data_IF_781627414684
#
_entry.id   IF_781627414684
#
_cell.length_a   1.000
_cell.length_b   1.000
_cell.length_c   1.000
_cell.angle_alpha   90.00
_cell.angle_beta   90.00
_cell.angle_gamma   90.00
#
_symmetry.space_group_name_H-M   'P 1'
#
loop_
_entity.id
_entity.type
_entity.pdbx_description
1 polymer ?
#
# COMPACT_ATOMS: atom_id res chain seq x y z
N UNK A 1 -57.75 31.94 -52.19
CA UNK A 1 -58.34 30.87 -51.64
C UNK A 1 -58.07 29.36 -51.54
N UNK A 2 -58.22 28.77 -52.86
CA UNK A 2 -57.70 27.20 -52.95
C UNK A 2 -56.42 27.23 -52.92
N UNK A 3 -55.47 27.90 -53.73
CA UNK A 3 -54.09 27.94 -53.39
C UNK A 3 -53.56 28.13 -51.95
N UNK A 4 -53.83 29.23 -51.49
CA UNK A 4 -53.15 29.67 -49.79
C UNK A 4 -53.80 28.14 -49.25
N UNK A 5 -55.19 27.84 -49.08
CA UNK A 5 -55.43 26.74 -48.57
C UNK A 5 -54.94 24.97 -48.62
N UNK A 6 -54.82 24.86 -50.27
CA UNK A 6 -53.34 23.98 -50.32
C UNK A 6 -52.50 24.35 -49.47
N UNK A 7 -51.93 25.39 -49.84
CA UNK A 7 -49.86 25.46 -49.20
C UNK A 7 -50.30 25.44 -47.80
N UNK A 8 -51.41 26.09 -47.12
CA UNK A 8 -51.21 25.47 -45.86
C UNK A 8 -51.75 23.94 -45.05
N UNK A 9 -52.75 23.29 -46.13
CA UNK A 9 -52.66 21.94 -45.77
C UNK A 9 -50.97 21.04 -46.32
N UNK A 10 -50.23 21.43 -47.50
CA UNK A 10 -49.15 20.91 -47.40
C UNK A 10 -48.11 21.43 -46.11
N UNK A 11 -48.45 22.49 -45.03
CA UNK A 11 -47.62 22.75 -44.37
C UNK A 11 -47.68 21.78 -42.67
N UNK A 12 -49.18 21.84 -42.75
CA UNK A 12 -49.51 20.88 -41.34
C UNK A 12 -49.70 19.47 -41.63
N UNK A 13 -49.24 18.98 -43.42
CA UNK A 13 -48.77 17.52 -43.44
C UNK A 13 -47.50 17.35 -43.17
N UNK A 14 -46.48 18.09 -43.73
CA UNK A 14 -45.02 18.35 -43.47
C UNK A 14 -45.00 18.75 -42.06
N UNK A 15 -45.69 19.48 -41.04
CA UNK A 15 -45.45 19.50 -39.66
C UNK A 15 -45.29 18.40 -38.57
N UNK A 16 -46.51 17.70 -39.14
CA UNK A 16 -46.92 16.00 -38.70
C UNK A 16 -45.77 15.00 -39.27
N UNK A 17 -45.45 14.86 -39.91
CA UNK A 17 -44.50 14.12 -40.65
C UNK A 17 -43.15 14.88 -39.43
N UNK A 18 -42.57 15.63 -39.26
CA UNK A 18 -42.08 16.54 -38.62
C UNK A 18 -42.02 15.87 -37.02
N UNK A 19 -43.24 15.96 -36.98
CA UNK A 19 -43.28 15.60 -35.31
C UNK A 19 -43.28 14.42 -34.82
N UNK A 20 -43.88 13.35 -36.33
CA UNK A 20 -43.30 11.61 -36.44
C UNK A 20 -41.50 11.70 -36.11
N UNK A 21 -41.06 12.57 -36.66
CA UNK A 21 -39.40 12.29 -36.69
C UNK A 21 -38.56 12.71 -35.15
N UNK A 22 -39.41 13.78 -34.69
CA UNK A 22 -39.11 14.02 -33.38
C UNK A 22 -39.46 13.18 -32.32
N UNK A 23 -40.69 12.43 -32.72
CA UNK A 23 -41.23 11.49 -31.35
C UNK A 23 -39.62 10.32 -31.40
N UNK A 24 -39.77 10.03 -32.52
CA UNK A 24 -38.32 8.91 -33.22
C UNK A 24 -36.88 9.06 -32.26
N UNK A 25 -36.60 10.87 -32.66
CA UNK A 25 -35.02 10.84 -31.52
C UNK A 25 -35.65 11.34 -29.96
N UNK A 26 -37.02 11.38 -29.58
CA UNK A 26 -37.31 11.71 -28.47
C UNK A 26 -36.61 10.21 -27.56
N UNK A 27 -37.38 9.11 -28.62
CA UNK A 27 -37.60 7.95 -27.85
C UNK A 27 -35.72 7.27 -27.47
N UNK A 28 -35.29 7.69 -28.89
CA UNK A 28 -33.82 7.46 -28.67
C UNK A 28 -33.13 8.00 -27.52
N UNK A 29 -33.15 9.36 -27.48
CA UNK A 29 -32.76 10.24 -26.57
C UNK A 29 -33.34 9.68 -24.65
N UNK A 30 -34.17 9.04 -24.77
CA UNK A 30 -34.97 8.36 -23.53
C UNK A 30 -34.38 7.48 -23.51
N UNK A 31 -33.84 6.49 -24.42
CA UNK A 31 -33.19 5.44 -24.07
C UNK A 31 -31.49 5.67 -23.64
N UNK A 32 -31.27 6.53 -24.37
CA UNK A 32 -29.83 6.88 -23.99
C UNK A 32 -29.47 7.40 -22.65
N UNK A 33 -30.27 8.39 -21.95
CA UNK A 33 -30.79 9.02 -20.57
C UNK A 33 -30.87 7.34 -19.94
N UNK A 34 -31.37 6.70 -20.23
CA UNK A 34 -32.02 5.25 -19.28
C UNK A 34 -30.39 4.50 -19.23
N UNK A 35 -29.66 4.16 -20.61
CA UNK A 35 -28.18 3.72 -20.25
C UNK A 35 -27.66 4.73 -19.34
N UNK A 36 -27.53 6.11 -19.39
CA UNK A 36 -26.64 6.67 -18.56
C UNK A 36 -27.27 6.53 -16.74
N UNK A 37 -28.04 6.11 -16.71
CA UNK A 37 -29.02 6.45 -15.35
C UNK A 37 -28.33 4.75 -14.41
N UNK A 38 -28.28 3.62 -15.17
CA UNK A 38 -27.91 2.81 -15.20
C UNK A 38 -26.49 2.72 -14.87
N UNK A 39 -25.51 3.40 -15.43
CA UNK A 39 -24.21 3.28 -16.11
C UNK A 39 -23.39 4.24 -14.60
N UNK A 40 -24.32 5.34 -14.13
CA UNK A 40 -24.23 5.90 -13.05
C UNK A 40 -25.11 5.11 -11.49
N UNK A 41 -25.95 4.50 -11.40
CA UNK A 41 -25.73 3.32 -10.41
C UNK A 41 -24.57 2.79 -10.62
N UNK A 42 -24.16 1.70 -11.70
CA UNK A 42 -22.62 0.90 -11.27
C UNK A 42 -21.55 1.98 -10.72
N UNK A 43 -21.27 3.05 -11.50
CA UNK A 43 -19.98 4.17 -10.94
C UNK A 43 -20.69 4.50 -9.24
N UNK A 44 -21.99 4.60 -8.86
CA UNK A 44 -21.74 3.94 -7.38
C UNK A 44 -21.82 3.14 -6.52
N UNK A 45 -22.46 2.13 -7.23
CA UNK A 45 -21.89 0.91 -6.21
C UNK A 45 -20.21 0.96 -6.26
N UNK A 46 -19.73 0.92 -7.57
CA UNK A 46 -17.92 0.54 -7.44
C UNK A 46 -17.06 2.01 -6.62
N UNK A 47 -17.90 2.68 -6.64
CA UNK A 47 -17.59 3.65 -5.68
C UNK A 47 -17.37 3.17 -3.93
N UNK A 48 -18.80 2.75 -3.86
CA UNK A 48 -18.90 2.23 -2.08
C UNK A 48 -17.84 1.26 -1.65
N UNK A 49 -17.79 -0.03 -2.90
CA UNK A 49 -16.75 -0.97 -2.62
C UNK A 49 -15.47 -0.51 -2.44
N UNK A 50 -14.98 0.54 -3.60
CA UNK A 50 -13.72 1.16 -3.51
C UNK A 50 -13.31 1.98 -2.18
N UNK A 51 -14.34 2.63 -1.38
CA UNK A 51 -14.17 3.25 -0.17
C UNK A 51 -14.20 2.11 1.20
N UNK A 52 -14.81 0.85 0.76
CA UNK A 52 -14.45 -0.21 1.73
C UNK A 52 -13.31 -0.55 1.90
N UNK A 53 -12.45 -0.47 0.23
CA UNK A 53 -11.50 -1.20 0.06
C UNK A 53 -10.15 -0.13 0.89
N UNK A 54 -10.51 1.47 0.14
CA UNK A 54 -9.08 2.04 0.81
C UNK A 54 -9.44 2.05 2.74
N UNK A 55 -10.53 2.12 2.97
CA UNK A 55 -10.58 2.19 4.42
C UNK A 55 -9.89 0.86 5.54
N UNK A 56 -9.98 -0.72 4.23
CA UNK A 56 -9.45 -1.77 5.16
C UNK A 56 -8.14 -1.00 4.82
N UNK A 57 -7.28 -0.70 3.43
CA UNK A 57 -6.16 -0.73 3.76
C UNK A 57 -5.68 0.34 4.37
N UNK A 58 -6.32 1.24 4.98
CA UNK A 58 -6.14 2.25 6.16
C UNK A 58 -5.71 1.62 7.44
N UNK A 59 -6.56 0.59 7.43
CA UNK A 59 -6.81 -0.40 8.78
C UNK A 59 -5.07 -1.31 8.96
N UNK A 60 -5.00 -2.04 7.38
CA UNK A 60 -3.76 -2.86 7.59
C UNK A 60 -2.51 -2.51 7.34
N UNK A 61 -2.79 -1.01 6.51
CA UNK A 61 -1.59 -0.11 6.85
C UNK A 61 -1.14 0.24 8.56
N UNK A 62 -2.38 0.83 8.90
CA UNK A 62 -1.78 0.93 10.45
C UNK A 62 -1.12 -0.41 11.20
N UNK A 63 -1.63 -1.10 11.19
CA UNK A 63 -1.57 -2.63 12.19
C UNK A 63 0.05 -3.13 11.50
N UNK A 64 0.16 -2.65 10.27
CA UNK A 64 1.60 -2.97 9.69
C UNK A 64 2.50 -2.10 10.22
N UNK A 65 1.97 -0.91 10.77
CA UNK A 65 3.52 0.22 11.29
C UNK A 65 3.82 -0.20 12.97
N UNK A 66 2.34 -0.50 13.18
CA UNK A 66 2.80 -1.00 14.65
C UNK A 66 3.19 -2.09 14.85
N UNK A 67 3.49 -3.51 13.85
CA UNK A 67 4.63 -4.34 14.30
C UNK A 67 5.52 -3.96 13.60
N UNK A 68 5.42 -3.07 12.99
CA UNK A 68 6.97 -2.10 12.44
C UNK A 68 7.91 -1.69 13.80
N UNK A 69 7.09 -0.75 14.20
CA UNK A 69 7.22 -0.58 16.00
C UNK A 69 7.91 -1.19 17.14
N UNK A 70 6.94 -2.45 16.91
CA UNK A 70 7.07 -3.33 17.85
C UNK A 70 8.65 -4.00 17.53
N UNK A 71 8.84 -4.05 16.29
CA UNK A 71 10.07 -5.09 15.62
C UNK A 71 11.41 -3.77 16.00
N UNK A 72 11.24 -2.67 15.38
CA UNK A 72 12.29 -1.59 15.93
C UNK A 72 12.93 -2.02 17.44
N UNK A 73 11.52 -1.65 18.99
CA UNK A 73 12.00 -1.62 20.03
C UNK A 73 12.33 -2.97 20.63
N UNK A 74 12.29 -4.16 19.26
CA UNK A 74 12.96 -5.58 20.07
C UNK A 74 14.15 -5.49 19.39
N UNK A 75 14.65 -4.22 18.30
CA UNK A 75 16.28 -4.62 18.29
C UNK A 75 17.04 -3.80 18.95
N UNK A 76 16.02 -2.65 19.30
CA UNK A 76 16.78 -1.56 20.47
C UNK A 76 16.99 -2.71 22.23
N UNK A 77 15.81 -3.65 22.04
CA UNK A 77 16.20 -4.49 23.06
C UNK A 77 17.63 -5.38 23.15
N UNK A 78 17.60 -5.83 21.83
CA UNK A 78 18.51 -6.88 21.27
C UNK A 78 19.93 -6.54 21.50
N UNK A 79 19.80 -5.42 21.00
CA UNK A 79 21.51 -4.08 21.33
C UNK A 79 22.10 -3.88 22.53
N UNK A 80 20.80 -3.64 23.42
CA UNK A 80 21.20 -3.72 24.90
C UNK A 80 21.90 -5.04 25.67
N UNK A 81 20.96 -5.92 25.28
CA UNK A 81 21.58 -7.50 25.34
C UNK A 81 22.90 -7.23 25.20
N UNK A 82 23.59 -7.43 23.65
CA UNK A 82 24.58 -7.34 23.29
C UNK A 82 25.53 -6.58 24.14
N UNK A 83 25.64 -5.10 24.25
CA UNK A 83 26.38 -4.29 24.85
C UNK A 83 26.47 -5.02 26.04
N UNK A 84 25.66 -5.15 26.84
CA UNK A 84 25.49 -5.82 28.33
C UNK A 84 26.38 -6.94 28.36
N UNK A 85 26.29 -7.73 27.41
CA UNK A 85 27.13 -9.37 27.09
C UNK A 85 28.77 -8.84 26.56
N UNK A 86 28.79 -8.43 25.70
CA UNK A 86 30.04 -7.22 25.65
C UNK A 86 30.93 -7.40 26.73
N UNK A 87 30.32 -6.18 27.61
CA UNK A 87 31.02 -5.51 28.86
C UNK A 87 31.32 -7.30 29.68
N UNK A 88 30.42 -8.02 30.07
CA UNK A 88 30.84 -9.18 30.74
C UNK A 88 32.04 -10.36 29.85
N UNK A 89 31.82 -10.16 29.08
CA UNK A 89 33.03 -10.82 28.30
C UNK A 89 34.21 -9.94 27.83
N UNK A 90 34.16 -8.83 28.16
CA UNK A 90 35.25 -8.17 28.46
C UNK A 90 35.62 -8.38 29.61
N UNK A 91 35.16 -8.45 30.43
CA UNK A 91 35.80 -8.25 32.13
C UNK A 91 36.35 -9.94 32.28
N UNK A 92 35.19 -11.04 31.64
CA UNK A 92 36.43 -11.80 31.26
C UNK A 92 37.58 -12.26 30.86
N UNK A 93 38.02 -11.36 29.63
CA UNK A 93 39.16 -11.31 29.01
C UNK A 93 40.09 -10.47 30.16
N UNK A 94 39.90 -9.38 30.85
CA UNK A 94 40.71 -9.05 31.57
C UNK A 94 40.90 -9.81 32.77
N UNK A 95 39.90 -10.71 33.76
CA UNK A 95 40.30 -11.83 34.46
C UNK A 95 41.17 -12.89 34.01
N UNK A 96 40.82 -13.19 32.79
CA UNK A 96 42.03 -14.60 32.21
C UNK A 96 43.26 -14.01 32.34
N UNK A 97 43.63 -12.55 31.80
CA UNK A 97 44.94 -11.78 31.71
C UNK A 97 45.40 -11.67 33.01
N UNK A 98 44.56 -11.87 34.15
CA UNK A 98 45.18 -11.97 35.56
C UNK A 98 45.85 -13.05 35.87
N UNK A 99 44.67 -14.14 35.28
CA UNK A 99 45.18 -15.89 35.69
C UNK A 99 46.72 -16.26 34.91
N UNK A 100 46.76 -15.41 33.75
CA UNK A 100 47.68 -15.79 33.23
C UNK A 100 48.99 -15.28 33.77
N UNK A 101 48.76 -14.06 34.35
CA UNK A 101 50.06 -13.55 35.13
C UNK A 101 50.36 -14.35 36.26
N UNK A 102 49.23 -14.35 36.83
CA UNK A 102 49.58 -15.51 37.86
C UNK A 102 50.30 -17.38 37.74
N UNK A 103 50.09 -17.38 36.57
CA UNK A 103 50.24 -18.62 35.89
C UNK A 103 51.69 -18.91 35.58
N UNK A 104 52.08 -17.66 34.91
CA UNK A 104 53.45 -17.18 34.37
C UNK A 104 54.26 -17.33 36.34
N UNK A 105 54.41 -16.01 36.73
CA UNK A 105 55.06 -15.92 38.31
C UNK A 105 54.95 -17.96 38.83
N UNK A 106 53.66 -18.43 38.94
CA UNK A 106 53.70 -19.88 38.94
C UNK A 106 54.86 -20.87 38.61
N UNK A 107 54.58 -20.14 37.54
CA UNK A 107 55.86 -21.76 36.44
C UNK A 107 57.01 -20.80 36.48
N UNK A 108 57.64 -19.61 37.37
CA UNK A 108 58.49 -19.00 37.94
C UNK A 108 59.34 -19.86 39.21
N UNK A 109 58.37 -19.51 39.88
CA UNK A 109 57.91 -20.40 41.09
C UNK A 109 58.60 -21.80 40.80
N UNK A 110 58.16 -22.50 40.37
CA UNK A 110 58.67 -23.57 40.01
C UNK A 110 59.99 -24.14 39.39
N UNK A 111 60.38 -23.49 38.44
CA UNK A 111 61.53 -23.40 37.82
C UNK A 111 62.81 -22.93 39.13
N UNK A 112 62.38 -21.51 39.32
CA UNK A 112 63.22 -21.56 40.77
C UNK A 112 63.26 -22.65 41.94
N UNK A 113 62.60 -23.11 42.03
CA UNK A 113 62.26 -24.45 42.81
C UNK A 113 62.79 -25.71 42.47
N UNK A 114 63.22 -25.96 41.13
CA UNK A 114 63.83 -27.23 40.45
C UNK A 114 65.48 -26.91 40.37
N UNK A 115 65.46 -25.58 40.34
CA UNK A 115 66.97 -25.04 40.44
C UNK A 115 67.46 -25.41 41.74
N UNK A 116 66.81 -24.75 42.72
CA UNK A 116 67.30 -25.32 44.43
C UNK A 116 67.41 -26.09 44.95
N UNK A 117 66.19 -27.44 44.46
CA UNK A 117 66.33 -29.07 44.52
C UNK A 117 67.36 -29.61 44.32
N UNK A 118 67.81 -29.07 42.81
CA UNK A 118 69.14 -29.82 42.01
C UNK A 118 70.50 -28.81 42.88
N UNK A 119 70.35 -28.28 43.29
CA UNK A 119 71.84 -27.72 44.16
C UNK A 119 71.84 -27.97 45.32
N UNK A 120 70.40 -28.40 46.11
CA UNK A 120 71.18 -29.24 47.11
C UNK A 120 70.87 -30.74 47.23
N UNK A 121 70.27 -31.26 45.83
CA UNK A 121 71.02 -32.83 45.62
C UNK A 121 72.50 -33.52 45.10
N UNK A 122 73.05 -32.39 45.07
CA UNK A 122 74.48 -31.85 44.55
C UNK A 122 75.56 -31.96 46.10
N UNK A 123 75.10 -31.12 46.76
CA UNK A 123 75.72 -30.70 48.13
C UNK A 123 74.59 -31.82 48.99
N UNK A 124 73.64 -32.83 48.81
CA UNK A 124 73.72 -33.89 49.56
C UNK A 124 74.43 -34.86 48.85
N UNK A 125 75.03 -34.86 47.70
CA UNK A 125 75.68 -35.97 47.36
C UNK A 125 77.10 -35.55 47.59
N UNK A 126 77.67 -34.31 47.88
CA UNK A 126 78.92 -33.91 48.21
C UNK A 126 79.02 -34.75 49.93
N UNK A 127 78.10 -34.16 50.57
CA UNK A 127 78.10 -35.09 52.11
C UNK A 127 78.50 -36.09 52.06
N UNK A 128 78.04 -37.09 51.20
CA UNK A 128 79.23 -38.52 51.28
C UNK A 128 77.49 -39.00 51.95
N UNK A 129 77.52 -40.27 52.81
CA UNK A 129 76.40 -41.09 54.09
C UNK A 129 75.43 -40.40 54.79
N UNK A 130 76.17 -39.01 55.13
CA UNK A 130 75.34 -38.18 56.21
C UNK A 130 74.61 -37.56 55.36
N UNK A 131 74.49 -37.04 54.11
CA UNK A 131 73.42 -36.32 53.22
C UNK A 131 72.22 -37.22 52.17
N UNK A 132 72.55 -38.59 52.82
CA UNK A 132 71.92 -39.62 51.72
C UNK A 132 70.03 -39.40 51.97
N UNK A 133 69.78 -39.10 53.00
CA UNK A 133 68.20 -38.94 53.58
C UNK A 133 67.35 -37.56 52.74
N UNK A 134 68.72 -36.51 52.89
CA UNK A 134 68.37 -35.56 52.24
C UNK A 134 68.43 -34.90 50.41
N UNK A 135 68.96 -35.95 50.11
CA UNK A 135 69.36 -36.57 48.82
C UNK A 135 68.37 -36.69 48.49
N UNK A 136 67.19 -37.79 48.84
CA UNK A 136 66.01 -38.41 48.92
C UNK A 136 64.69 -37.42 48.63
N UNK A 137 64.82 -36.14 49.69
CA UNK A 137 63.78 -35.11 49.95
C UNK A 137 64.12 -34.18 48.46
N UNK A 138 65.55 -34.11 48.08
CA UNK A 138 66.20 -33.33 47.27
C UNK A 138 65.25 -33.67 46.00
N UNK A 139 65.35 -34.94 45.87
CA UNK A 139 64.94 -35.25 44.45
C UNK A 139 63.63 -35.10 44.20
N UNK A 140 63.04 -35.51 45.08
CA UNK A 140 61.20 -35.35 45.12
C UNK A 140 60.81 -34.36 45.34
N UNK A 141 61.17 -33.40 46.07
CA UNK A 141 60.95 -31.46 45.51
C UNK A 141 61.13 -31.37 43.99
N UNK A 142 62.39 -31.97 43.52
CA UNK A 142 62.63 -31.64 41.99
C UNK A 142 61.40 -32.17 40.86
N UNK A 143 60.79 -33.45 41.61
CA UNK A 143 59.65 -34.34 40.62
C UNK A 143 58.74 -33.32 40.81
N UNK A 144 58.31 -32.95 41.80
CA UNK A 144 57.17 -32.28 42.84
C UNK A 144 56.61 -30.66 42.04
N UNK A 145 58.66 -29.92 41.32
CA UNK A 145 58.87 -28.91 40.48
C UNK A 145 58.63 -28.97 38.94
N UNK A 146 58.83 -30.04 38.90
CA UNK A 146 59.06 -30.33 37.23
C UNK A 146 57.20 -30.49 36.73
N UNK A 147 56.83 -31.95 37.95
CA UNK A 147 55.16 -31.54 37.82
C UNK A 147 54.28 -30.04 38.22
N UNK A 148 55.02 -29.45 38.83
CA UNK A 148 54.19 -28.35 39.04
C UNK A 148 54.34 -27.50 37.36
N UNK A 149 55.93 -27.14 36.85
CA UNK A 149 55.98 -26.61 35.54
C UNK A 149 55.05 -26.95 34.47
N UNK A 150 54.77 -28.24 34.35
CA UNK A 150 54.25 -29.32 33.63
C UNK A 150 52.62 -28.64 33.81
N UNK A 151 52.23 -28.50 34.70
CA UNK A 151 50.82 -28.53 34.90
C UNK A 151 50.30 -26.67 34.77
N UNK A 152 51.24 -26.07 35.15
CA UNK A 152 51.14 -24.00 34.71
C UNK A 152 51.17 -24.21 33.43
N UNK A 153 51.98 -24.93 32.58
CA UNK A 153 52.08 -24.87 30.76
C UNK A 153 51.17 -25.23 29.99
N UNK A 154 50.43 -26.44 30.84
CA UNK A 154 49.13 -26.73 30.79
C UNK A 154 47.89 -25.81 30.43
N UNK A 155 47.99 -25.03 32.14
CA UNK A 155 46.99 -23.65 32.02
C UNK A 155 47.05 -22.69 31.37
N UNK A 156 48.50 -22.66 31.37
CA UNK A 156 49.07 -21.17 30.57
C UNK A 156 48.06 -21.47 28.98
N UNK A 157 48.49 -22.71 28.34
CA UNK A 157 47.62 -22.82 27.35
C UNK A 157 45.95 -22.71 26.30
N UNK A 158 45.50 -23.28 28.08
CA UNK A 158 44.25 -22.85 28.40
C UNK A 158 43.52 -21.53 28.42
N UNK A 159 44.07 -20.94 29.35
CA UNK A 159 44.55 -19.40 29.45
C UNK A 159 44.41 -18.80 28.03
N UNK A 160 45.63 -19.05 27.70
CA UNK A 160 45.57 -18.50 25.46
C UNK A 160 43.93 -18.79 25.49
N UNK A 161 43.75 -20.45 24.80
CA UNK A 161 42.02 -20.45 24.41
C UNK A 161 41.38 -19.50 24.72
N UNK A 162 41.24 -19.37 26.17
CA UNK A 162 40.19 -18.64 26.50
C UNK A 162 40.09 -17.48 26.18
N UNK A 163 41.37 -16.52 26.04
CA UNK A 163 42.17 -15.35 25.68
C UNK A 163 41.06 -14.88 24.06
N UNK A 164 41.57 -15.91 23.32
CA UNK A 164 41.37 -15.86 22.03
C UNK A 164 39.96 -16.01 21.55
N UNK A 165 38.81 -16.77 22.25
CA UNK A 165 37.69 -16.75 22.39
C UNK A 165 36.90 -15.86 22.56
N UNK A 166 37.16 -15.65 23.89
CA UNK A 166 37.06 -14.07 24.28
C UNK A 166 37.00 -13.04 23.21
N UNK A 167 38.00 -12.63 22.59
CA UNK A 167 38.33 -10.97 21.80
C UNK A 167 37.63 -11.94 20.61
N UNK A 168 37.61 -13.22 20.12
CA UNK A 168 36.52 -12.93 18.62
C UNK A 168 35.09 -13.18 19.25
N UNK A 169 34.36 -13.49 20.62
CA UNK A 169 33.40 -13.13 20.92
C UNK A 169 32.97 -12.15 21.21
N UNK A 170 34.00 -11.15 21.58
CA UNK A 170 33.81 -9.47 21.18
C UNK A 170 33.97 -8.54 19.79
N UNK A 171 34.65 -9.15 19.01
CA UNK A 171 34.35 -8.83 17.86
C UNK A 171 33.06 -9.09 17.03
N UNK A 172 33.10 -10.88 17.37
CA UNK A 172 31.56 -11.00 16.90
C UNK A 172 30.10 -10.07 17.01
N UNK A 173 29.99 -9.45 18.75
CA UNK A 173 29.10 -9.22 19.02
C UNK A 173 29.19 -7.24 18.43
N UNK A 174 30.49 -6.98 18.22
CA UNK A 174 30.58 -5.95 17.39
C UNK A 174 29.48 -6.01 15.79
N UNK A 175 30.02 -7.26 15.57
CA UNK A 175 29.37 -6.93 14.09
C UNK A 175 28.10 -6.87 14.20
N UNK A 176 27.67 -8.06 15.21
CA UNK A 176 26.08 -7.96 15.16
C UNK A 176 25.76 -7.06 15.77
N UNK A 177 26.25 -6.11 16.76
CA UNK A 177 25.78 -5.15 17.15
C UNK A 177 25.24 -3.88 16.00
N UNK A 178 26.24 -4.05 14.77
CA UNK A 178 26.27 -3.33 13.68
C UNK A 178 24.99 -3.69 12.71
N UNK A 179 24.45 -5.12 12.58
CA UNK A 179 23.49 -6.07 11.69
C UNK A 179 22.20 -5.17 12.57
N UNK A 180 22.09 -5.88 13.87
CA UNK A 180 20.52 -5.02 14.57
C UNK A 180 20.77 -3.25 14.13
N UNK A 181 21.85 -2.90 14.21
CA UNK A 181 21.69 -1.12 13.39
C UNK A 181 20.97 -1.29 12.56
N UNK A 182 21.51 -1.66 11.65
CA UNK A 182 21.02 -1.95 9.99
C UNK A 182 19.73 -2.26 9.45
N UNK A 183 19.05 -3.42 10.62
CA UNK A 183 18.23 -4.45 10.89
C UNK A 183 16.59 -3.27 11.02
N UNK A 184 17.33 -2.21 12.32
CA UNK A 184 16.31 -1.44 12.79
C UNK A 184 15.69 -0.25 11.93
N UNK A 185 16.62 0.52 11.30
CA UNK A 185 17.02 1.42 10.09
C UNK A 185 16.09 0.83 8.74
N UNK A 186 16.10 -1.02 8.73
CA UNK A 186 15.41 -0.92 7.45
C UNK A 186 13.83 -1.39 8.05
N UNK A 187 13.50 -1.53 9.11
CA UNK A 187 12.13 -1.66 9.84
C UNK A 187 11.63 -0.04 9.86
N UNK A 188 12.35 0.71 9.90
CA UNK A 188 12.19 2.53 10.24
C UNK A 188 12.02 2.49 8.77
N UNK A 189 12.25 2.04 7.51
CA UNK A 189 12.34 2.23 6.39
C UNK A 189 10.89 2.08 5.64
N UNK A 190 10.81 0.81 6.28
CA UNK A 190 9.31 0.18 6.39
C UNK A 190 7.91 0.62 6.79
N UNK A 191 8.63 1.47 7.75
CA UNK A 191 6.82 2.28 8.64
C UNK A 191 6.61 2.89 8.20
N UNK A 192 7.99 4.11 7.27
CA UNK A 192 7.50 5.22 6.63
C UNK A 192 6.55 4.84 5.32
N UNK A 193 6.98 4.06 4.73
CA UNK A 193 6.39 3.63 3.58
C UNK A 193 5.10 2.53 4.08
N UNK A 194 4.62 2.33 5.14
CA UNK A 194 3.29 1.71 5.96
C UNK A 194 2.49 3.43 6.04
N UNK A 195 3.33 4.42 6.49
CA UNK A 195 3.20 5.63 6.72
C UNK A 195 2.47 6.47 5.87
N UNK A 196 2.84 6.43 4.30
CA UNK A 196 2.34 6.96 3.17
C UNK A 196 1.21 6.26 2.88
N UNK A 197 1.48 4.72 2.92
CA UNK A 197 0.18 3.73 2.34
C UNK A 197 -1.08 4.46 2.84
N UNK A 198 -0.94 5.01 4.14
CA UNK A 198 -2.08 5.24 5.13
C UNK A 198 -2.69 6.27 4.97
N UNK A 199 -1.73 7.32 4.50
CA UNK A 199 -1.83 8.51 3.98
C UNK A 199 -2.80 8.78 2.67
N UNK A 200 -2.10 7.68 1.48
CA UNK A 200 -2.42 7.92 0.57
C UNK A 200 -4.27 7.22 -0.01
N UNK A 201 -4.20 6.23 1.46
CA UNK A 201 -5.76 5.10 1.08
C UNK A 201 -6.45 6.57 1.61
N UNK A 202 -6.24 7.41 2.50
CA UNK A 202 -7.10 8.48 3.25
C UNK A 202 -7.28 9.16 2.14
N UNK A 203 -6.75 9.36 1.49
CA UNK A 203 -6.84 10.29 0.44
C UNK A 203 -7.88 9.65 -0.67
N UNK A 204 -7.93 8.76 -0.91
CA UNK A 204 -8.11 7.94 -1.77
C UNK A 204 -9.77 7.39 -1.31
N UNK A 205 -9.99 7.49 0.13
CA UNK A 205 -11.15 7.39 0.25
C UNK A 205 -12.18 8.78 0.43
N UNK A 206 -11.29 9.96 0.03
CA UNK A 206 -12.06 11.19 0.04
C UNK A 206 -12.23 11.25 -1.27
N UNK A 207 -11.57 11.02 -2.25
CA UNK A 207 -12.00 11.23 -3.79
C UNK A 207 -13.40 10.36 -4.28
N UNK A 208 -13.02 9.18 -3.55
CA UNK A 208 -14.35 8.05 -3.31
C UNK A 208 -15.83 8.78 -3.43
N UNK A 209 -15.48 9.73 -2.24
CA UNK A 209 -16.38 10.07 -1.61
C UNK A 209 -16.95 11.38 -2.32
N UNK A 210 -16.24 12.02 -3.17
CA UNK A 210 -16.58 12.81 -3.92
C UNK A 210 -17.50 12.13 -5.41
N UNK A 211 -16.56 11.28 -5.74
CA UNK A 211 -17.72 10.14 -6.77
C UNK A 211 -18.80 9.94 -6.48
N UNK A 212 -19.20 9.39 -5.48
CA UNK A 212 -19.96 9.04 -4.85
C UNK A 212 -21.36 9.98 -4.84
N UNK A 213 -20.72 11.11 -4.19
CA UNK A 213 -21.67 12.57 -4.76
C UNK A 213 -22.09 12.47 -6.08
N UNK A 214 -20.85 12.65 -6.64
CA UNK A 214 -20.99 13.42 -8.38
C UNK A 214 -22.11 12.56 -8.86
N UNK A 215 -21.84 11.13 -8.69
CA UNK A 215 -22.85 9.81 -9.45
C UNK A 215 -24.14 10.32 -8.77
N UNK A 216 -24.34 10.46 -7.31
CA UNK A 216 -25.95 11.16 -6.73
C UNK A 216 -26.68 12.44 -7.88
N UNK A 217 -25.38 13.33 -7.73
CA UNK A 217 -26.19 14.62 -8.41
C UNK A 217 -26.07 13.86 -10.18
N UNK A 218 -25.01 13.82 -10.53
CA UNK A 218 -25.70 13.29 -12.08
C UNK A 218 -26.88 11.75 -12.21
N UNK A 219 -27.50 10.93 -11.20
CA UNK A 219 -28.62 10.29 -11.10
C UNK A 219 -29.72 11.22 -11.00
N UNK A 220 -29.48 12.37 -10.21
CA UNK A 220 -31.07 13.21 -10.07
C UNK A 220 -31.28 14.25 -11.39
N UNK A 221 -29.84 14.71 -12.06
CA UNK A 221 -29.90 14.82 -13.47
C UNK A 221 -30.67 13.80 -14.28
N UNK A 222 -29.95 12.86 -14.57
CA UNK A 222 -30.96 11.93 -15.53
C UNK A 222 -32.13 11.46 -15.24
N UNK A 223 -32.49 11.46 -13.92
CA UNK A 223 -34.32 12.00 -13.92
C UNK A 223 -35.02 12.51 -14.36
N UNK A 224 -34.46 13.48 -14.00
CA UNK A 224 -35.16 15.23 -14.28
C UNK A 224 -34.63 15.21 -15.93
N UNK A 225 -34.08 14.85 -16.41
CA UNK A 225 -34.01 14.10 -17.81
C UNK A 225 -35.20 13.57 -18.78
N UNK A 226 -35.06 12.23 -18.24
CA UNK A 226 -36.51 11.51 -18.30
C UNK A 226 -37.82 11.64 -18.45
N UNK A 227 -37.60 12.61 -17.36
CA UNK A 227 -39.23 13.26 -16.87
C UNK A 227 -39.18 14.41 -17.78
N UNK A 228 -38.45 15.16 -18.64
CA UNK A 228 -38.31 16.31 -19.38
C UNK A 228 -38.85 15.60 -20.75
N UNK A 229 -38.12 14.39 -20.92
CA UNK A 229 -38.05 13.58 -22.71
C UNK A 229 -39.67 13.10 -22.47
N UNK A 230 -40.51 12.65 -21.71
CA UNK A 230 -41.82 12.40 -21.18
C UNK A 230 -42.96 13.45 -21.52
N UNK A 231 -42.32 14.23 -21.51
CA UNK A 231 -43.33 15.77 -21.32
C UNK A 231 -43.60 15.89 -23.00
N UNK A 232 -41.90 16.41 -23.26
CA UNK A 232 -41.48 16.89 -25.01
C UNK A 232 -42.50 15.51 -25.69
N UNK A 233 -42.03 14.12 -25.44
CA UNK A 233 -42.79 13.21 -26.43
C UNK A 233 -44.78 13.46 -26.24
N UNK A 234 -45.38 14.01 -24.85
CA UNK A 234 -46.42 14.35 -24.87
C UNK A 234 -46.71 15.24 -26.18
N UNK A 235 -46.19 16.73 -25.98
CA UNK A 235 -45.98 17.63 -26.35
C UNK A 235 -46.14 17.65 -27.98
N UNK A 236 -45.26 16.81 -28.65
CA UNK A 236 -44.72 16.18 -29.74
C UNK A 236 -45.93 15.55 -30.35
N UNK A 237 -47.30 14.32 -29.35
CA UNK A 237 -47.92 13.55 -29.88
C UNK A 237 -48.89 14.74 -29.90
N UNK A 238 -49.17 15.50 -28.90
CA UNK A 238 -50.13 16.80 -29.64
C UNK A 238 -50.21 17.59 -30.57
N UNK A 239 -48.96 17.67 -30.66
CA UNK A 239 -48.61 18.57 -32.15
C UNK A 239 -49.05 18.04 -33.54
N UNK A 240 -48.61 16.59 -33.25
CA UNK A 240 -48.69 15.73 -34.20
C UNK A 240 -50.38 15.81 -34.30
N UNK A 241 -51.05 15.57 -33.79
CA UNK A 241 -52.65 15.30 -33.59
C UNK A 241 -52.82 16.87 -34.19
N UNK A 242 -52.72 17.43 -33.57
CA UNK A 242 -53.20 19.03 -33.68
C UNK A 242 -52.70 19.63 -35.58
N UNK A 243 -51.68 19.13 -35.94
CA UNK A 243 -51.29 19.26 -37.50
C UNK A 243 -52.37 18.93 -38.30
N UNK A 244 -52.31 17.73 -38.14
CA UNK A 244 -53.24 16.49 -38.79
C UNK A 244 -55.07 16.70 -38.65
N UNK A 245 -55.44 17.04 -37.74
CA UNK A 245 -56.74 18.03 -37.97
C UNK A 245 -56.84 19.45 -38.14
N UNK A 246 -56.15 19.66 -38.38
CA UNK A 246 -55.45 21.08 -39.01
C UNK A 246 -55.29 21.02 -40.37
N UNK A 247 -54.79 19.77 -41.01
CA UNK A 247 -54.62 19.22 -42.31
C UNK A 247 -55.72 19.12 -43.03
N UNK A 248 -56.82 18.07 -42.31
CA UNK A 248 -58.08 18.14 -42.37
C UNK A 248 -59.47 18.93 -42.85
N UNK A 249 -59.33 19.76 -41.18
CA UNK A 249 -60.14 21.29 -41.66
C UNK A 249 -59.90 22.12 -42.94
N UNK A 250 -58.16 21.78 -43.32
CA UNK A 250 -58.00 22.89 -44.58
C UNK A 250 -58.47 22.41 -45.33
N UNK A 251 -58.56 20.78 -45.87
CA UNK A 251 -58.77 20.15 -46.61
C UNK A 251 -60.40 20.42 -47.11
N UNK A 252 -61.63 20.48 -46.31
CA UNK A 252 -62.68 20.79 -46.07
C UNK A 252 -62.94 21.96 -46.45
N UNK A 253 -62.49 22.40 -46.26
CA UNK A 253 -62.67 24.08 -46.68
C UNK A 253 -61.82 24.84 -47.96
N UNK A 254 -61.10 24.02 -48.47
CA UNK A 254 -60.65 23.96 -50.24
C UNK A 254 -61.67 23.33 -51.19
N UNK A 255 -62.62 22.25 -50.43
CA UNK A 255 -63.62 22.07 -50.82
C UNK A 255 -64.46 22.72 -50.84
N UNK A 256 -64.78 22.81 -49.77
CA UNK A 256 -66.24 23.73 -49.98
C UNK A 256 -66.06 25.36 -50.67
N UNK A 257 -65.06 26.11 -50.58
CA UNK A 257 -64.22 27.07 -51.44
C UNK A 257 -64.59 26.49 -52.95
N UNK A 258 -64.33 25.52 -53.05
CA UNK A 258 -64.40 24.91 -54.72
C UNK A 258 -65.81 25.31 -54.98
N UNK A 259 -66.74 24.40 -54.28
CA UNK A 259 -67.95 24.13 -54.58
C UNK A 259 -68.58 25.50 -54.67
N UNK A 260 -68.67 26.34 -53.87
CA UNK A 260 -68.98 28.03 -53.63
C UNK A 260 -68.59 28.67 -55.42
N UNK A 261 -67.13 28.03 -55.55
CA UNK A 261 -67.15 28.62 -56.49
C UNK A 261 -67.63 28.05 -58.14
N UNK A 262 -67.57 27.05 -57.72
CA UNK A 262 -68.72 26.42 -58.64
C UNK A 262 -70.51 26.78 -58.91
N UNK A 263 -70.75 27.04 -57.71
CA UNK A 263 -72.12 27.32 -57.76
C UNK A 263 -72.27 28.48 -58.32
N UNK A 264 -70.87 30.22 -57.67
CA UNK A 264 -71.02 31.24 -58.63
C UNK A 264 -70.83 31.63 -60.02
N UNK A 265 -70.38 30.37 -60.74
CA UNK A 265 -69.55 30.55 -61.93
C UNK A 265 -70.94 30.52 -63.03
N UNK A 266 -72.27 29.90 -62.69
CA UNK A 266 -72.68 29.89 -63.51
C UNK A 266 -73.43 31.56 -63.09
N UNK A 267 -73.46 32.63 -62.71
CA UNK A 267 -73.95 33.51 -62.43
C UNK A 267 -72.73 34.56 -63.16
N UNK A 268 -71.68 34.34 -64.43
CA UNK A 268 -70.87 34.61 -64.99
C UNK A 268 -71.83 35.64 -65.61
N UNK A 269 -72.22 37.15 -65.86
CA UNK A 269 -72.58 37.96 -67.28
C UNK A 269 -71.43 37.52 -69.08
N UNK A 270 -72.56 37.90 -69.70
CA UNK A 270 -71.92 37.01 -71.24
C UNK A 270 -70.29 39.15 -71.27
N UNK A 271 -69.09 38.25 -71.36
CA UNK A 271 -68.55 38.71 -71.98
C UNK A 271 -69.13 39.79 -73.40
N UNK A 272 -69.43 41.05 -73.06
CA UNK A 272 -69.45 41.99 -73.93
C UNK A 272 -68.68 41.69 -75.11
N UNK A 273 -69.41 41.28 -76.18
CA UNK A 273 -68.75 40.98 -77.60
C UNK A 273 -68.56 42.50 -77.65
N UNK A 274 -66.99 43.10 -77.81
CA UNK A 274 -67.07 44.20 -78.34
C UNK A 274 -66.43 44.21 -80.11
N UNK A 275 -68.17 43.89 -80.80
CA UNK A 275 -67.90 44.18 -81.96
C UNK A 275 -68.17 46.03 -82.66
N UNK A 276 -67.16 46.26 -83.18
CA UNK A 276 -66.54 47.00 -83.96
C UNK A 276 -65.42 48.12 -83.61
#
# INVERSE_FOLDING_TARGET
IASASQETQSTAMHLAEASDHQAQEITSASSAVNDIAVSIEEVSRNSSESSQVASRSVSIASKGAETVRRTIQGMDTIREQIQDTSKRIKRLGESTQEIGNIVELINDIAEQTNILSLNAAIQAATAGETGRGFAVVADEVQRLAERASNATKQIEALVKTIQTDTNEAVISMEQTTAEVINGARLAEDAGEALSEIETVSKHLAELIQNISEAAQQQSAAAASISSTMNVIQEITTQTSVGTSQTAESIGNLAELATELRRSVSGFKLPEEAAEN
#
